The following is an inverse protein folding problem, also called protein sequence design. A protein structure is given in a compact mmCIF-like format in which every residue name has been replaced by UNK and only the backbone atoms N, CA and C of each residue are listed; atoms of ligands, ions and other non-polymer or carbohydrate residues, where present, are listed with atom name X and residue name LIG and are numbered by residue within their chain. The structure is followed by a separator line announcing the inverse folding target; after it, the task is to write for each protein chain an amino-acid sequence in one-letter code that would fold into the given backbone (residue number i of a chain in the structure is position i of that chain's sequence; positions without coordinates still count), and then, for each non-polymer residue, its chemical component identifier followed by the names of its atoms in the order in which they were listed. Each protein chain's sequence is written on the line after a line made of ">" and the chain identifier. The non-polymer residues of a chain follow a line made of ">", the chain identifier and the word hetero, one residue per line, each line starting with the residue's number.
data_IF_093308580028
#
_entry.id   IF_093308580028
#
_cell.length_a   1.000
_cell.length_b   1.000
_cell.length_c   1.000
_cell.angle_alpha   90.00
_cell.angle_beta   90.00
_cell.angle_gamma   90.00
#
_symmetry.space_group_name_H-M   'P 1'
#
loop_
_entity.id
_entity.type
_entity.pdbx_description
1 polymer ?
#
# COMPACT_ATOMS: atom_id res chain seq x y z
N UNK A 1 -11.84 -18.46 29.88
CA UNK A 1 -12.61 -17.30 29.03
C UNK A 1 -12.00 -16.15 29.55
N UNK A 2 -11.48 -15.05 28.80
CA UNK A 2 -11.40 -13.56 28.75
C UNK A 2 -10.47 -13.11 27.69
N UNK A 3 -11.19 -12.01 27.19
CA UNK A 3 -11.04 -11.74 25.90
C UNK A 3 -10.07 -11.27 24.92
N UNK A 4 -9.90 -11.23 24.01
CA UNK A 4 -8.83 -11.07 22.83
C UNK A 4 -9.15 -9.10 22.96
N UNK A 5 -7.84 -8.64 23.50
CA UNK A 5 -7.59 -6.52 23.66
C UNK A 5 -5.90 -6.88 23.79
N UNK A 6 -5.14 -7.51 23.02
CA UNK A 6 -3.96 -7.14 22.85
C UNK A 6 -3.42 -6.80 21.40
N UNK A 7 -3.55 -5.33 21.17
CA UNK A 7 -2.83 -4.88 20.16
C UNK A 7 -2.32 -3.22 20.07
N UNK A 8 -2.59 -2.85 21.26
CA UNK A 8 -1.97 -1.68 21.40
C UNK A 8 -1.45 -1.38 22.70
N UNK A 9 0.01 -1.96 22.72
CA UNK A 9 1.28 -1.21 23.91
C UNK A 9 2.06 -0.37 23.43
N UNK A 10 2.09 0.79 23.66
CA UNK A 10 3.10 2.30 23.40
C UNK A 10 4.33 1.55 23.57
N UNK A 11 5.37 1.86 22.40
CA UNK A 11 6.51 1.79 22.98
C UNK A 11 7.38 3.07 23.49
N UNK A 12 7.95 3.21 24.67
CA UNK A 12 8.67 4.36 25.05
C UNK A 12 9.79 4.15 24.86
N UNK A 13 9.56 5.25 23.87
CA UNK A 13 11.11 6.51 24.14
C UNK A 13 10.97 7.71 22.57
N UNK A 14 10.36 8.34 22.85
CA UNK A 14 9.74 9.51 22.34
C UNK A 14 11.32 10.44 23.49
N UNK A 15 12.55 10.16 22.53
CA UNK A 15 13.62 11.49 22.74
C UNK A 15 14.46 11.63 21.84
N UNK A 16 14.65 12.00 20.65
CA UNK A 16 15.64 12.86 20.40
C UNK A 16 15.41 13.55 18.55
N UNK A 17 15.10 14.63 18.32
CA UNK A 17 15.21 14.96 16.85
C UNK A 17 15.54 15.55 16.28
N UNK A 18 15.82 15.80 15.03
CA UNK A 18 15.92 15.32 13.79
C UNK A 18 17.51 15.35 13.73
N UNK A 19 17.93 14.47 12.51
CA UNK A 19 18.90 14.21 11.87
C UNK A 19 18.73 13.22 10.82
N UNK A 20 18.52 14.28 9.66
CA UNK A 20 18.73 13.72 7.91
C UNK A 20 19.47 12.46 7.97
N UNK A 21 19.01 10.88 8.64
CA UNK A 21 20.16 9.67 7.85
C UNK A 21 18.89 8.99 7.35
N UNK A 22 18.82 9.06 5.78
CA UNK A 22 18.37 8.35 4.76
C UNK A 22 17.71 6.66 5.11
N UNK A 23 18.56 6.14 6.76
CA UNK A 23 18.50 4.94 6.79
C UNK A 23 16.93 4.38 7.76
N UNK A 24 16.25 5.65 7.85
CA UNK A 24 15.14 4.88 8.38
C UNK A 24 13.84 4.49 7.89
N UNK A 25 13.88 4.78 6.40
CA UNK A 25 12.33 4.63 5.50
C UNK A 25 12.19 3.32 5.77
N UNK A 26 13.21 2.13 6.81
CA UNK A 26 12.92 0.89 6.74
C UNK A 26 11.41 0.01 7.66
N UNK A 27 10.97 0.94 8.37
CA UNK A 27 9.63 0.42 9.36
C UNK A 27 8.69 0.35 8.51
N UNK A 28 8.33 0.72 7.23
CA UNK A 28 7.23 0.43 6.29
C UNK A 28 7.38 -0.92 5.69
N UNK A 29 8.98 -1.36 6.00
CA UNK A 29 9.03 -3.21 5.15
C UNK A 29 8.92 -4.19 6.44
N UNK A 30 7.74 -4.12 7.08
CA UNK A 30 7.68 -5.23 8.45
C UNK A 30 7.46 -6.31 8.11
N UNK A 31 7.44 -6.65 6.36
CA UNK A 31 6.56 -8.40 5.50
C UNK A 31 8.03 -8.56 4.75
N UNK A 32 9.06 -8.17 4.46
CA UNK A 32 9.84 -8.73 3.97
C UNK A 32 10.93 -9.60 4.67
N UNK A 33 11.13 -10.61 4.14
CA UNK A 33 12.07 -11.69 4.86
C UNK A 33 13.00 -11.06 5.15
N UNK A 34 14.19 -11.27 6.13
CA UNK A 34 15.35 -10.30 6.60
C UNK A 34 16.43 -10.52 6.02
N UNK A 35 16.68 -11.85 4.97
CA UNK A 35 17.68 -11.60 4.16
C UNK A 35 17.63 -10.99 2.97
N UNK A 36 16.83 -10.49 2.88
CA UNK A 36 17.09 -9.13 1.31
C UNK A 36 16.95 -7.69 1.94
N UNK A 37 17.87 -7.26 3.11
CA UNK A 37 17.63 -5.75 3.38
C UNK A 37 19.02 -5.30 2.90
N UNK A 38 20.24 -6.11 2.84
CA UNK A 38 21.40 -5.72 3.07
C UNK A 38 22.16 -5.29 1.67
N UNK A 39 22.56 -3.99 1.28
CA UNK A 39 23.15 -3.73 -0.18
C UNK A 39 24.50 -3.06 -0.09
N UNK A 40 25.51 -3.95 -0.60
CA UNK A 40 26.57 -3.36 -0.34
C UNK A 40 27.53 -2.34 -1.19
N UNK A 41 27.96 -0.72 -1.35
CA UNK A 41 28.33 -0.46 -2.41
C UNK A 41 29.56 -0.92 -3.09
N UNK A 42 29.52 -1.79 -3.73
CA UNK A 42 29.83 -2.68 -4.70
C UNK A 42 29.83 -3.99 -5.55
N UNK A 43 28.23 -3.74 -5.57
CA UNK A 43 27.71 -4.60 -6.50
C UNK A 43 27.00 -4.26 -7.58
N UNK A 44 27.38 -4.91 -8.46
CA UNK A 44 27.02 -4.46 -10.21
C UNK A 44 25.39 -3.94 -10.33
N UNK A 45 25.62 -2.42 -10.81
CA UNK A 45 24.33 -1.48 -10.99
C UNK A 45 22.88 -2.79 -11.27
N UNK A 46 23.15 -3.70 -11.95
CA UNK A 46 22.16 -4.28 -12.15
C UNK A 46 21.43 -5.26 -11.76
N UNK A 47 22.67 -5.86 -10.54
CA UNK A 47 21.59 -6.56 -9.69
C UNK A 47 21.20 -5.56 -8.28
N UNK A 48 21.42 -4.21 -8.31
CA UNK A 48 21.03 -2.97 -7.43
C UNK A 48 19.50 -2.77 -8.23
N UNK A 49 19.56 -3.02 -9.73
CA UNK A 49 18.49 -2.64 -10.00
C UNK A 49 17.48 -3.68 -9.98
N UNK A 50 17.58 -4.51 -10.08
CA UNK A 50 17.11 -5.87 -9.71
C UNK A 50 15.94 -6.20 -8.65
N UNK A 51 16.73 -5.39 -7.41
CA UNK A 51 16.65 -5.36 -6.03
C UNK A 51 15.51 -4.77 -5.66
N UNK A 52 15.88 -3.52 -6.16
CA UNK A 52 14.55 -2.57 -6.14
C UNK A 52 13.50 -2.03 -7.23
N UNK A 53 13.31 -2.68 -8.19
CA UNK A 53 12.02 -3.77 -8.83
C UNK A 53 11.43 -3.96 -8.02
N UNK A 54 11.76 -5.68 -7.62
CA UNK A 54 11.84 -6.09 -6.97
C UNK A 54 10.54 -5.95 -5.71
N UNK A 55 11.25 -4.92 -4.68
CA UNK A 55 10.78 -3.93 -3.83
C UNK A 55 9.16 -3.34 -4.07
N UNK A 56 9.60 -2.45 -5.46
CA UNK A 56 8.29 -1.87 -5.80
C UNK A 56 7.44 -2.63 -6.33
N UNK A 57 7.54 -3.69 -6.97
CA UNK A 57 6.49 -5.19 -7.46
C UNK A 57 5.82 -6.17 -6.05
N UNK A 58 6.94 -6.38 -5.08
CA UNK A 58 6.19 -6.91 -3.88
C UNK A 58 5.50 -5.88 -2.94
N UNK A 59 5.44 -4.72 -3.03
CA UNK A 59 4.18 -3.51 -2.31
C UNK A 59 3.34 -3.08 -3.27
N UNK A 60 3.32 -3.65 -4.35
CA UNK A 60 2.32 -3.25 -5.49
C UNK A 60 1.18 -4.71 -5.12
N UNK A 61 1.79 -5.54 -5.04
CA UNK A 61 1.06 -7.11 -5.39
C UNK A 61 0.30 -7.02 -3.46
N UNK A 62 1.22 -6.28 -2.64
CA UNK A 62 0.53 -6.38 -1.28
C UNK A 62 -0.62 -5.56 -1.40
N UNK A 63 -0.85 -4.41 -1.55
CA UNK A 63 -2.12 -3.26 -2.12
C UNK A 63 -2.94 -4.15 -3.04
N UNK A 64 -2.58 -4.80 -4.09
CA UNK A 64 -3.55 -4.98 -5.05
C UNK A 64 -4.22 -6.51 -3.90
N UNK A 65 -3.29 -7.08 -3.22
CA UNK A 65 -3.96 -8.24 -3.23
C UNK A 65 -5.14 -8.03 -1.90
N UNK A 66 -4.73 -7.13 -1.27
CA UNK A 66 -5.21 -6.10 -0.03
C UNK A 66 -6.53 -5.65 -0.53
N UNK A 67 -6.92 -4.66 -1.46
CA UNK A 67 -7.62 -4.20 -2.24
C UNK A 67 -8.73 -4.94 -2.95
N UNK A 68 -8.15 -6.16 -3.16
CA UNK A 68 -9.05 -7.54 -3.95
C UNK A 68 -9.73 -7.81 -3.01
N UNK A 69 -9.30 -8.48 -1.75
CA UNK A 69 -9.91 -9.08 -0.71
C UNK A 69 -11.37 -8.45 -0.04
N UNK A 70 -10.87 -6.91 -0.17
CA UNK A 70 -11.88 -5.84 0.20
C UNK A 70 -13.04 -5.96 -0.69
N UNK A 71 -12.51 -6.04 -1.87
CA UNK A 71 -13.72 -6.49 -3.11
C UNK A 71 -14.35 -7.26 -3.37
N UNK A 72 -14.03 -8.47 -2.94
CA UNK A 72 -14.29 -9.21 -3.04
C UNK A 72 -15.14 -10.00 -1.90
N UNK A 73 -15.17 -9.70 -0.72
CA UNK A 73 -15.94 -9.83 0.68
C UNK A 73 -16.97 -9.00 0.86
N UNK A 74 -17.22 -8.35 -0.43
CA UNK A 74 -18.77 -7.33 -0.57
C UNK A 74 -19.50 -7.82 -1.90
N UNK A 75 -20.65 -8.26 -1.50
CA UNK A 75 -21.27 -8.80 -2.92
C UNK A 75 -22.18 -7.17 -3.57
N UNK A 76 -22.26 -7.51 -4.65
CA UNK A 76 -22.66 -6.22 -5.58
C UNK A 76 -24.25 -6.44 -5.35
N UNK A 77 -24.43 -4.97 -4.73
CA UNK A 77 -26.05 -4.61 -4.29
C UNK A 77 -26.85 -4.94 -5.53
N UNK A 78 -26.13 -4.43 -6.75
CA UNK A 78 -27.22 -4.77 -7.87
C UNK A 78 -27.97 -6.55 -8.44
N UNK A 79 -27.30 -6.99 -7.66
CA UNK A 79 -27.24 -8.68 -7.89
C UNK A 79 -28.57 -9.23 -6.87
N UNK A 80 -28.68 -8.53 -5.32
CA UNK A 80 -29.61 -8.88 -4.20
C UNK A 80 -30.96 -8.72 -5.08
N UNK A 81 -32.36 -9.22 -4.57
CA UNK A 81 -33.21 -9.05 -4.62
C UNK A 81 -34.30 -7.95 -4.22
N UNK A 82 -34.94 -7.12 -4.92
CA UNK A 82 -35.06 -5.68 -4.63
C UNK A 82 -36.02 -5.63 -3.07
N UNK A 83 -36.37 -6.30 -2.71
CA UNK A 83 -36.85 -6.58 -1.18
C UNK A 83 -35.78 -6.15 -0.16
N UNK A 84 -34.41 -7.06 -0.27
CA UNK A 84 -33.17 -6.61 0.55
C UNK A 84 -32.64 -5.54 0.34
N UNK A 85 -32.41 -4.87 -1.32
CA UNK A 85 -32.06 -3.63 -1.47
C UNK A 85 -33.04 -2.27 -1.27
N UNK A 86 -34.28 -2.58 -1.24
CA UNK A 86 -34.91 -1.56 -0.44
C UNK A 86 -34.48 -1.36 0.98
N UNK A 87 -34.13 -2.18 1.90
CA UNK A 87 -34.00 -2.16 3.29
C UNK A 87 -32.45 -1.80 3.14
N UNK A 88 -31.77 -2.32 2.41
CA UNK A 88 -30.17 -1.71 2.19
C UNK A 88 -30.28 -0.12 2.00
N UNK A 89 -31.16 0.51 1.23
CA UNK A 89 -31.16 1.55 0.71
C UNK A 89 -31.64 2.44 2.05
N UNK A 90 -32.28 2.36 2.91
CA UNK A 90 -33.03 2.99 4.04
C UNK A 90 -32.27 2.92 5.20
N UNK A 91 -31.44 1.71 5.11
CA UNK A 91 -30.22 1.92 6.33
C UNK A 91 -28.71 2.62 5.94
N UNK A 92 -28.48 2.13 4.76
CA UNK A 92 -27.27 2.81 4.35
C UNK A 92 -26.87 3.68 3.43
N UNK A 93 -27.51 4.07 2.55
CA UNK A 93 -27.72 4.65 1.27
C UNK A 93 -26.72 4.30 0.47
N UNK A 94 -27.65 3.29 -0.66
CA UNK A 94 -27.04 2.76 -1.76
C UNK A 94 -25.81 3.15 -2.47
N UNK A 95 -25.84 4.66 -3.12
CA UNK A 95 -25.28 5.30 -3.38
C UNK A 95 -24.15 5.85 -2.85
N UNK A 96 -23.88 5.80 -1.75
CA UNK A 96 -22.61 6.03 -0.93
C UNK A 96 -21.77 5.06 -1.13
N UNK A 97 -22.34 3.35 -0.78
CA UNK A 97 -21.97 2.29 -0.78
C UNK A 97 -21.08 2.20 -2.14
N UNK A 98 -21.86 2.25 -3.15
CA UNK A 98 -21.05 2.06 -4.90
C UNK A 98 -20.20 3.04 -5.11
N UNK A 99 -20.13 4.35 -4.43
CA UNK A 99 -19.05 5.18 -4.30
C UNK A 99 -18.14 4.86 -3.86
N UNK A 100 -17.90 4.00 -2.79
CA UNK A 100 -17.09 3.95 -2.26
C UNK A 100 -16.28 2.52 -3.06
N UNK A 101 -16.90 1.94 -3.07
CA UNK A 101 -16.68 0.60 -4.02
C UNK A 101 -15.74 0.97 -5.29
N UNK A 102 -16.55 2.18 -6.03
CA UNK A 102 -15.90 2.95 -7.15
C UNK A 102 -14.39 3.39 -6.92
N UNK A 103 -14.20 4.14 -5.75
CA UNK A 103 -13.27 5.01 -4.96
C UNK A 103 -11.90 3.60 -5.23
N UNK A 104 -12.00 2.58 -4.43
CA UNK A 104 -11.67 1.31 -4.00
C UNK A 104 -10.92 0.65 -5.39
N UNK A 105 -11.50 0.60 -6.14
CA UNK A 105 -11.31 0.02 -7.63
C UNK A 105 -10.57 1.20 -8.42
N UNK A 106 -11.09 2.63 -8.26
CA UNK A 106 -9.59 3.13 -9.21
C UNK A 106 -8.60 3.47 -8.62
N UNK A 107 -8.42 3.48 -6.82
CA UNK A 107 -7.25 3.35 -6.19
C UNK A 107 -6.23 2.23 -6.70
N UNK A 108 -6.97 0.85 -6.69
CA UNK A 108 -6.38 -0.02 -6.82
C UNK A 108 -5.55 -0.11 -8.65
N UNK A 109 -6.50 0.77 -9.62
CA UNK A 109 -5.81 0.80 -10.57
C UNK A 109 -4.80 1.53 -10.69
N UNK A 110 -4.27 3.10 -9.95
CA UNK A 110 -3.98 3.86 -10.16
C UNK A 110 -2.49 3.49 -9.30
N UNK A 111 -2.61 2.70 -8.54
CA UNK A 111 -1.51 2.10 -7.65
C UNK A 111 -0.86 0.88 -8.65
N UNK A 112 -1.79 0.48 -9.74
CA UNK A 112 -0.85 -0.71 -10.68
C UNK A 112 0.07 0.41 -11.86
N UNK A 113 -0.91 1.51 -12.21
CA UNK A 113 -0.18 2.38 -13.05
C UNK A 113 1.14 3.34 -12.87
N UNK A 114 1.07 3.32 -11.37
CA UNK A 114 2.45 3.98 -10.28
C UNK A 114 3.20 3.31 -9.98
N UNK A 115 2.88 1.66 -10.23
CA UNK A 115 4.11 0.67 -10.13
C UNK A 115 4.97 0.90 -11.18
N UNK A 116 4.27 0.45 -12.20
CA UNK A 116 4.36 0.20 -13.82
C UNK A 116 5.27 1.25 -14.51
N UNK A 117 4.90 2.47 -13.88
CA UNK A 117 6.00 3.74 -14.21
C UNK A 117 6.94 3.99 -13.25
N UNK A 118 7.58 4.09 -11.84
CA UNK A 118 8.86 3.59 -11.86
C UNK A 118 9.38 2.48 -11.82
N UNK A 119 8.68 1.12 -11.80
CA UNK A 119 9.71 -0.17 -12.36
C UNK A 119 10.21 0.68 -13.86
N UNK A 120 9.57 1.42 -14.90
CA UNK A 120 10.22 1.86 -16.10
C UNK A 120 11.19 2.23 -15.97
N UNK A 121 11.18 3.69 -14.88
CA UNK A 121 12.47 4.71 -14.34
C UNK A 121 13.33 3.86 -13.94
N UNK A 122 13.14 2.58 -12.85
CA UNK A 122 13.89 2.11 -12.61
C UNK A 122 15.43 1.42 -13.58
N UNK A 123 14.84 0.85 -14.26
CA UNK A 123 15.31 0.24 -15.41
C UNK A 123 16.81 1.32 -15.79
N UNK A 124 16.37 2.55 -15.68
CA UNK A 124 17.53 3.22 -16.33
C UNK A 124 18.04 4.17 -14.88
N UNK A 125 18.28 3.44 -14.05
CA UNK A 125 19.01 3.89 -12.82
C UNK A 125 20.68 3.66 -13.15
N UNK A 126 21.35 5.01 -12.61
CA UNK A 126 22.42 4.79 -12.77
C UNK A 126 23.39 4.82 -11.60
N UNK A 127 23.10 5.09 -10.47
CA UNK A 127 23.31 5.64 -9.39
C UNK A 127 22.61 4.74 -8.08
N UNK A 128 23.15 3.83 -6.89
CA UNK A 128 22.36 3.24 -5.60
C UNK A 128 21.57 4.76 -5.01
N UNK A 129 22.20 5.93 -5.35
CA UNK A 129 21.48 7.16 -4.35
C UNK A 129 20.51 7.16 -5.39
N UNK A 130 20.32 7.36 -6.61
CA UNK A 130 18.83 7.55 -7.46
C UNK A 130 17.79 6.39 -7.32
N UNK A 131 18.27 5.17 -7.48
CA UNK A 131 17.60 3.83 -6.98
C UNK A 131 16.82 4.07 -6.18
N UNK A 132 17.56 4.36 -4.66
CA UNK A 132 16.62 4.59 -3.19
C UNK A 132 15.46 5.87 -3.67
N UNK A 133 16.15 7.41 -4.28
CA UNK A 133 15.13 8.27 -4.02
C UNK A 133 13.94 7.62 -4.89
N UNK A 134 14.18 6.65 -6.00
CA UNK A 134 12.93 5.96 -6.85
C UNK A 134 11.97 5.43 -5.77
N UNK A 135 12.41 4.34 -5.25
CA UNK A 135 11.71 3.67 -4.51
C UNK A 135 11.17 4.27 -3.33
N UNK A 136 11.79 4.91 -2.28
CA UNK A 136 10.74 6.10 -1.55
C UNK A 136 9.62 6.98 -1.96
N UNK A 137 10.09 7.34 -3.20
CA UNK A 137 9.20 8.22 -3.90
C UNK A 137 7.75 7.42 -4.65
N UNK A 138 8.01 6.64 -4.85
CA UNK A 138 7.02 5.22 -5.50
C UNK A 138 6.35 4.70 -4.27
N UNK A 139 6.59 4.53 -2.90
CA UNK A 139 6.25 3.78 -2.03
C UNK A 139 5.41 5.27 -1.06
N UNK A 140 6.15 6.72 -1.41
CA UNK A 140 5.22 7.72 -0.99
C UNK A 140 3.60 7.66 -1.61
N UNK A 141 4.31 7.83 -3.43
CA UNK A 141 3.10 7.81 -4.30
C UNK A 141 1.97 7.27 -4.01
N UNK A 142 1.95 5.85 -4.02
CA UNK A 142 1.43 4.61 -3.32
C UNK A 142 0.86 4.68 -2.09
N UNK A 143 1.10 5.46 -1.12
CA UNK A 143 0.63 5.74 -0.16
C UNK A 143 -0.21 6.48 0.14
N UNK A 144 0.21 7.84 -0.39
CA UNK A 144 -0.99 9.14 -0.57
C UNK A 144 -2.13 8.20 -1.48
N UNK A 145 -2.40 7.93 -2.04
CA UNK A 145 -3.36 7.20 -2.90
C UNK A 145 -4.15 6.47 -1.93
N UNK A 146 -3.13 5.49 -1.30
CA UNK A 146 -4.76 5.02 -0.57
C UNK A 146 -5.21 5.82 1.13
N UNK A 147 -4.34 6.81 1.14
CA UNK A 147 -4.80 7.83 2.16
C UNK A 147 -6.29 8.50 1.79
N UNK A 148 -5.88 8.84 0.50
CA UNK A 148 -6.99 8.95 -0.14
C UNK A 148 -8.18 8.55 -0.22
N UNK A 149 -8.61 7.38 0.00
CA UNK A 149 -9.25 5.96 -0.05
C UNK A 149 -9.97 6.12 1.59
N UNK A 150 -9.01 6.12 2.42
CA UNK A 150 -9.14 6.08 3.95
C UNK A 150 -10.77 6.28 4.22
N UNK A 151 -10.72 7.78 4.26
CA UNK A 151 -12.28 7.78 4.63
C UNK A 151 -13.62 7.36 4.05
N UNK A 152 -13.38 6.50 2.83
CA UNK A 152 -14.37 5.90 2.01
C UNK A 152 -14.55 4.66 2.86
N UNK A 153 -13.45 3.82 3.84
CA UNK A 153 -13.15 3.21 4.47
C UNK A 153 -13.38 2.79 5.69
N UNK A 154 -13.51 4.26 6.44
CA UNK A 154 -13.63 4.24 7.92
C UNK A 154 -15.48 4.36 8.25
N UNK A 155 -16.53 4.59 7.04
CA UNK A 155 -17.42 4.70 7.58
C UNK A 155 -17.79 2.96 7.03
#
# INVERSE_FOLDING_TARGET
>A
MVSNSALFQKDPNSSLSPSLSPFTTDRVIAAEPSRWCIVHKGYAISRLRQFYMRKVKYTQTNYYDKLSTIIDEFPRLDDIHPFYGDLLHVLYNKDHYKLALGQINTARNLTSKIAKDYVRLLKYGDSLYRCKCLKVAALGRMCTVIKRVAPSLAY
#
